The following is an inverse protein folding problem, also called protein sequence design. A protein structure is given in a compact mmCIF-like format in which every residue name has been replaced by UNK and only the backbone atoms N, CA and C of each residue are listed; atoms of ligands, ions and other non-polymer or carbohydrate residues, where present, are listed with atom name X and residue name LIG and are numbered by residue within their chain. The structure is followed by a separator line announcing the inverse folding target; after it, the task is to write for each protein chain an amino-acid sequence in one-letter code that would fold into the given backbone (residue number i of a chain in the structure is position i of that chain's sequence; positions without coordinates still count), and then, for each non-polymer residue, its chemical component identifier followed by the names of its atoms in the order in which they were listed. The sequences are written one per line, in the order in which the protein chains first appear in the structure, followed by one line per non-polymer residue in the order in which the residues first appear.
data_IF_313231343564
#
_entry.id   IF_313231343564
#
_cell.length_a   1.000
_cell.length_b   1.000
_cell.length_c   1.000
_cell.angle_alpha   90.00
_cell.angle_beta   90.00
_cell.angle_gamma   90.00
#
_symmetry.space_group_name_H-M   'P 1'
#
loop_
_entity.id
_entity.type
_entity.pdbx_description
1 polymer ?
#
# COMPACT_ATOMS: atom_id res chain seq x y z
N UNK A 1 13.57 30.39 11.19
CA UNK A 1 12.57 29.47 11.68
C UNK A 1 13.49 29.19 13.21
N UNK A 2 12.52 29.63 14.31
CA UNK A 2 13.05 29.23 15.96
C UNK A 2 13.01 28.21 16.43
N UNK A 3 12.97 26.93 14.83
CA UNK A 3 13.47 25.40 15.18
C UNK A 3 13.43 24.96 13.96
N UNK A 4 14.83 24.79 13.24
CA UNK A 4 15.37 24.73 11.99
C UNK A 4 15.22 22.95 11.79
N UNK A 5 14.94 22.47 12.65
CA UNK A 5 15.04 20.51 12.98
C UNK A 5 13.23 20.55 12.93
N UNK A 6 12.76 21.64 12.70
CA UNK A 6 10.96 21.01 13.10
C UNK A 6 10.07 21.24 11.69
N UNK A 7 9.27 20.46 11.38
CA UNK A 7 8.14 21.09 10.55
C UNK A 7 7.14 22.22 10.54
N UNK A 8 7.56 23.21 9.79
CA UNK A 8 6.61 24.22 10.68
C UNK A 8 5.11 23.93 9.48
N UNK A 9 4.30 24.07 9.74
CA UNK A 9 2.65 24.19 9.09
C UNK A 9 2.27 25.47 9.28
N UNK A 10 1.85 26.01 8.04
CA UNK A 10 0.85 27.33 8.62
C UNK A 10 -0.62 26.73 8.48
N UNK A 11 -1.44 27.16 9.71
CA UNK A 11 -2.98 26.91 9.67
C UNK A 11 -3.83 28.50 8.67
N UNK A 12 -3.39 29.44 8.62
CA UNK A 12 -3.95 30.29 7.80
C UNK A 12 -4.53 31.13 8.89
N UNK A 13 -5.58 30.50 9.97
CA UNK A 13 -5.92 31.06 10.67
C UNK A 13 -6.29 30.27 12.12
N UNK A 14 -6.79 30.77 12.70
CA UNK A 14 -7.06 29.98 14.57
C UNK A 14 -8.11 29.66 14.10
N UNK A 15 -9.22 29.33 13.22
CA UNK A 15 -10.61 28.76 13.05
C UNK A 15 -9.79 27.23 12.44
N UNK A 16 -8.72 27.29 11.47
CA UNK A 16 -7.79 25.84 10.90
C UNK A 16 -6.85 25.12 12.04
N UNK A 17 -6.92 25.99 13.26
CA UNK A 17 -6.09 25.33 14.16
C UNK A 17 -6.29 23.80 14.74
N UNK A 18 -7.69 23.73 15.00
CA UNK A 18 -7.73 21.89 15.29
C UNK A 18 -8.09 21.14 13.97
N UNK A 19 -8.41 21.26 13.15
CA UNK A 19 -8.36 20.26 11.65
C UNK A 19 -7.34 19.84 11.08
N UNK A 20 -6.29 21.47 11.37
CA UNK A 20 -4.35 21.27 10.63
C UNK A 20 -3.92 20.25 12.01
N UNK A 21 -4.39 20.56 13.03
CA UNK A 21 -3.65 19.55 14.39
C UNK A 21 -3.74 18.40 14.09
N UNK A 22 -5.06 17.45 14.18
CA UNK A 22 -5.72 16.68 13.82
C UNK A 22 -4.73 15.79 12.36
N UNK A 23 -5.10 16.40 11.45
CA UNK A 23 -4.04 15.94 10.32
C UNK A 23 -2.98 15.70 10.44
N UNK A 24 -2.30 16.16 11.29
CA UNK A 24 -0.45 16.63 11.90
C UNK A 24 -0.17 15.23 12.23
N UNK A 25 -1.73 15.02 13.72
CA UNK A 25 -1.17 14.02 14.13
C UNK A 25 -1.84 13.08 13.66
N UNK A 26 -2.33 12.39 12.75
CA UNK A 26 -2.88 11.22 11.92
C UNK A 26 -1.27 11.22 11.41
N UNK A 27 -1.01 11.86 10.77
CA UNK A 27 0.36 11.75 9.40
C UNK A 27 1.78 11.40 10.08
N UNK A 28 1.76 12.20 11.73
CA UNK A 28 3.24 12.03 12.44
C UNK A 28 2.95 11.89 13.56
N UNK A 29 2.20 10.19 14.11
CA UNK A 29 1.26 9.99 15.28
C UNK A 29 2.65 9.91 16.24
N UNK A 30 3.77 9.54 16.41
CA UNK A 30 4.56 10.07 17.43
C UNK A 30 5.39 11.59 17.57
N UNK A 31 5.43 12.31 16.70
CA UNK A 31 5.66 13.90 17.05
C UNK A 31 5.24 14.82 17.67
N UNK A 32 6.00 15.51 18.60
CA UNK A 32 5.56 16.69 18.98
C UNK A 32 4.80 17.34 18.75
N UNK A 33 3.31 17.71 18.77
CA UNK A 33 3.10 18.95 18.33
C UNK A 33 3.30 19.83 19.08
N UNK A 34 3.42 21.05 18.20
CA UNK A 34 3.38 22.45 19.27
C UNK A 34 3.02 23.51 18.31
N UNK A 35 1.49 24.20 18.83
CA UNK A 35 0.55 25.28 18.40
C UNK A 35 1.32 27.01 18.58
N UNK A 36 2.01 26.94 17.94
CA UNK A 36 2.42 28.53 18.13
C UNK A 36 1.21 29.59 18.09
N UNK A 37 0.78 30.13 19.45
CA UNK A 37 -0.29 31.18 19.56
C UNK A 37 -0.32 31.84 19.58
N UNK A 38 -1.39 32.75 18.85
CA UNK A 38 -0.85 34.14 19.16
C UNK A 38 -1.63 34.78 20.83
N UNK A 39 -0.63 35.81 21.20
CA UNK A 39 -1.50 36.62 22.36
C UNK A 39 -2.41 37.78 21.75
N UNK A 40 -3.73 37.57 21.67
CA UNK A 40 -4.61 38.24 21.60
C UNK A 40 -5.38 39.00 22.42
N UNK A 41 -4.32 39.16 23.64
CA UNK A 41 -5.35 39.68 25.01
C UNK A 41 -5.55 41.53 24.76
N UNK A 42 -6.50 41.37 25.01
CA UNK A 42 -6.97 42.83 24.74
C UNK A 42 -8.02 43.03 26.07
N UNK A 43 -7.97 44.16 27.05
CA UNK A 43 -8.62 44.49 27.99
C UNK A 43 -9.92 44.32 27.68
N UNK A 44 -10.39 43.38 29.06
CA UNK A 44 -12.05 42.60 29.32
C UNK A 44 -12.41 41.97 27.84
N UNK A 45 -11.04 41.40 27.32
CA UNK A 45 -11.78 39.98 25.92
C UNK A 45 -10.68 38.93 26.40
N UNK A 46 -12.12 37.66 25.92
CA UNK A 46 -11.16 36.38 26.07
C UNK A 46 -9.81 36.71 24.83
N UNK A 47 -9.17 35.70 25.40
CA UNK A 47 -7.88 35.77 24.38
C UNK A 47 -8.34 33.93 23.75
N UNK A 48 -8.49 34.67 22.13
CA UNK A 48 -9.31 33.65 21.52
C UNK A 48 -8.11 33.40 20.47
N UNK A 49 -7.41 33.49 20.25
CA UNK A 49 -5.70 32.74 19.69
C UNK A 49 -5.30 32.08 20.95
N UNK A 50 -5.32 31.84 21.85
CA UNK A 50 -4.42 30.79 22.84
C UNK A 50 -6.16 30.21 22.98
N UNK A 51 -7.60 30.56 23.43
CA UNK A 51 -8.08 29.57 23.65
C UNK A 51 -8.52 28.14 22.56
N UNK A 52 -8.16 29.06 20.89
CA UNK A 52 -8.55 27.68 19.96
C UNK A 52 -7.30 27.35 19.77
N UNK A 53 -5.91 27.61 20.10
CA UNK A 53 -4.95 26.78 20.16
C UNK A 53 -4.37 25.81 21.29
N UNK A 54 -5.49 25.88 22.97
CA UNK A 54 -5.32 24.86 23.75
C UNK A 54 -6.39 23.83 23.27
N UNK A 55 -7.35 24.32 22.80
CA UNK A 55 -8.48 23.27 22.25
C UNK A 55 -7.71 22.44 21.05
N UNK A 56 -7.25 22.88 20.40
CA UNK A 56 -6.27 22.16 19.16
C UNK A 56 -5.57 21.37 19.89
N UNK A 57 -4.40 22.12 20.85
CA UNK A 57 -3.81 21.15 21.28
C UNK A 57 -3.89 19.85 22.13
N UNK A 58 -4.85 19.77 22.95
CA UNK A 58 -6.49 19.28 23.69
C UNK A 58 -6.21 17.94 22.90
N UNK A 59 -6.68 18.30 21.61
CA UNK A 59 -7.47 17.22 20.90
C UNK A 59 -6.36 16.31 20.04
N UNK A 60 -5.08 16.46 20.31
CA UNK A 60 -4.10 16.15 19.74
C UNK A 60 -2.59 16.02 20.41
N UNK A 61 -3.03 16.07 22.17
CA UNK A 61 -1.85 15.70 23.12
C UNK A 61 -0.98 16.62 22.48
N UNK A 62 -0.90 17.35 22.50
CA UNK A 62 0.28 18.51 21.88
C UNK A 62 0.70 19.52 23.05
N UNK A 63 1.31 20.44 22.61
CA UNK A 63 1.74 21.71 23.30
C UNK A 63 1.40 23.18 22.89
N UNK A 64 0.95 24.21 23.25
CA UNK A 64 0.94 25.61 22.62
C UNK A 64 2.11 26.39 23.51
N UNK A 65 2.56 27.12 22.85
CA UNK A 65 3.15 28.67 22.92
C UNK A 65 2.89 29.25 22.55
N UNK A 66 2.52 30.59 23.92
CA UNK A 66 2.28 31.60 23.50
C UNK A 66 3.33 33.33 23.59
N UNK A 67 3.14 34.21 23.05
CA UNK A 67 4.43 35.32 23.35
C UNK A 67 3.95 35.44 24.35
N UNK A 68 5.07 35.86 25.39
CA UNK A 68 5.34 36.29 26.32
C UNK A 68 4.94 37.67 26.87
N UNK A 69 4.08 38.49 26.42
CA UNK A 69 3.55 40.13 26.21
C UNK A 69 2.53 39.96 26.91
N UNK A 70 2.42 41.32 27.89
CA UNK A 70 1.09 42.05 28.61
C UNK A 70 0.50 42.70 27.54
N UNK A 71 0.70 42.93 25.54
CA UNK A 71 -0.45 42.89 25.17
C UNK A 71 -0.38 42.26 23.53
N UNK A 72 -1.11 42.43 23.02
CA UNK A 72 -1.35 41.80 21.50
C UNK A 72 -0.08 41.51 21.16
N UNK A 73 0.62 40.00 20.62
CA UNK A 73 1.52 40.13 19.52
C UNK A 73 1.64 38.72 19.38
N UNK A 74 1.99 38.55 18.07
CA UNK A 74 2.55 37.19 17.36
C UNK A 74 4.11 37.47 17.85
N UNK A 75 4.05 35.97 17.46
CA UNK A 75 5.52 35.38 17.41
C UNK A 75 7.14 36.08 16.86
N UNK A 76 5.79 36.73 15.32
CA UNK A 76 6.71 37.63 14.54
C UNK A 76 7.42 38.85 15.35
N UNK A 77 6.29 39.54 15.56
CA UNK A 77 5.83 40.76 16.28
C UNK A 77 7.00 40.48 17.47
N UNK A 78 6.91 39.67 18.37
CA UNK A 78 8.31 39.28 19.26
C UNK A 78 9.23 39.07 18.80
N UNK A 79 9.84 38.59 17.56
CA UNK A 79 10.76 38.23 16.70
C UNK A 79 11.75 39.46 16.44
N UNK A 80 10.60 40.21 15.69
CA UNK A 80 11.31 41.59 15.23
C UNK A 80 11.79 42.51 16.98
N UNK A 81 11.02 42.41 18.04
CA UNK A 81 11.17 43.49 18.85
C UNK A 81 12.42 42.88 19.69
N UNK A 82 12.80 41.43 19.63
CA UNK A 82 14.05 40.55 20.66
C UNK A 82 15.06 39.92 19.81
N UNK A 83 14.56 39.71 18.44
CA UNK A 83 15.40 38.91 18.00
C UNK A 83 15.40 37.30 18.20
N UNK A 84 15.73 36.95 16.90
CA UNK A 84 15.88 35.34 16.75
C UNK A 84 16.28 34.70 18.27
N UNK A 85 17.43 34.76 18.53
CA UNK A 85 17.65 34.11 19.84
C UNK A 85 16.93 34.24 20.59
N UNK A 86 16.69 35.65 20.79
CA UNK A 86 15.58 35.64 22.37
C UNK A 86 14.08 34.93 21.91
N UNK A 87 13.85 35.28 20.90
CA UNK A 87 12.53 34.44 20.18
C UNK A 87 12.46 33.13 20.44
N UNK A 88 13.46 32.83 20.14
CA UNK A 88 13.34 31.16 20.31
C UNK A 88 13.75 30.76 21.42
N UNK A 89 14.62 31.53 22.85
CA UNK A 89 14.48 30.43 23.92
C UNK A 89 12.70 31.24 24.84
N UNK A 90 12.39 32.55 24.07
CA UNK A 90 10.68 32.77 25.02
C UNK A 90 10.04 31.80 24.42
N UNK A 91 10.52 31.05 23.19
CA UNK A 91 9.25 30.07 22.00
C UNK A 91 9.14 28.79 23.62
N UNK A 92 10.52 28.22 23.30
CA UNK A 92 10.62 27.40 24.11
C UNK A 92 10.45 27.46 25.92
N UNK A 93 10.42 27.98 26.11
CA UNK A 93 10.51 28.41 27.75
C UNK A 93 8.31 29.01 27.98
N UNK A 94 8.10 29.30 26.80
CA UNK A 94 6.62 29.67 26.74
C UNK A 94 5.94 28.10 26.75
N UNK A 95 6.34 27.06 25.98
CA UNK A 95 5.54 25.82 25.89
C UNK A 95 5.00 25.28 27.31
N UNK A 96 3.61 24.84 27.10
CA UNK A 96 3.07 24.14 28.25
C UNK A 96 1.85 23.11 27.77
N UNK A 97 1.44 22.20 28.21
CA UNK A 97 0.71 21.15 27.77
C UNK A 97 -0.41 21.77 28.33
N UNK A 98 -1.62 21.67 27.60
CA UNK A 98 -2.92 22.57 28.46
C UNK A 98 -3.43 21.16 29.19
N UNK A 99 -4.00 21.56 30.51
CA UNK A 99 -4.59 20.50 31.05
C UNK A 99 -6.22 20.91 30.93
N UNK A 100 -6.91 20.13 30.59
CA UNK A 100 -8.11 19.66 30.69
C UNK A 100 -9.26 20.21 31.69
N UNK A 101 -9.20 21.47 31.59
CA UNK A 101 -9.88 22.32 33.02
C UNK A 101 -11.19 21.85 32.79
N UNK A 102 -11.96 20.80 33.83
CA UNK A 102 -13.32 20.61 34.50
C UNK A 102 -13.63 22.03 34.20
N UNK A 103 -15.00 22.19 33.21
CA UNK A 103 -15.61 23.47 33.04
C UNK A 103 -16.54 23.06 34.13
N UNK A 104 -16.54 23.59 35.36
CA UNK A 104 -17.94 23.65 36.02
C UNK A 104 -18.71 24.17 35.93
N UNK A 105 -19.79 23.72 35.31
CA UNK A 105 -20.71 24.70 35.29
C UNK A 105 -21.27 25.40 36.19
N UNK A 106 -21.33 26.94 36.31
CA UNK A 106 -22.04 28.09 36.52
C UNK A 106 -23.66 27.73 36.82
N UNK A 107 -23.85 26.91 37.97
CA UNK A 107 -25.18 26.41 38.30
C UNK A 107 -25.99 27.79 38.60
N UNK A 108 -26.71 28.68 37.06
CA UNK A 108 -27.67 29.51 37.82
C UNK A 108 -28.98 28.95 38.09
N UNK A 109 -29.08 28.72 39.49
CA UNK A 109 -30.62 28.38 40.23
C UNK A 109 -31.29 29.15 39.38
N UNK A 110 -32.61 28.13 38.61
CA UNK A 110 -33.81 28.34 38.28
C UNK A 110 -35.05 27.79 39.49
N UNK A 111 -35.44 29.01 40.09
CA UNK A 111 -36.31 27.84 40.88
C UNK A 111 -37.67 27.27 40.49
N UNK A 112 -37.55 26.76 40.98
CA UNK A 112 -39.13 25.76 40.80
C UNK A 112 -39.06 24.19 39.27
N UNK A 113 -38.10 23.42 40.18
CA UNK A 113 -38.05 22.14 39.05
C UNK A 113 -37.54 20.73 40.19
N UNK A 114 -38.45 19.68 39.81
CA UNK A 114 -38.03 18.53 40.97
C UNK A 114 -36.76 17.97 40.94
N UNK A 115 -36.16 17.99 41.50
CA UNK A 115 -34.44 17.37 41.60
C UNK A 115 -34.67 15.37 40.95
N UNK A 116 -34.34 15.62 39.79
CA UNK A 116 -33.79 14.88 39.04
C UNK A 116 -32.42 14.82 39.29
N UNK A 117 -32.02 13.51 39.62
CA UNK A 117 -30.35 13.21 39.48
C UNK A 117 -30.24 13.13 38.08
N UNK A 118 -28.97 13.89 37.18
CA UNK A 118 -28.79 13.34 36.01
C UNK A 118 -28.96 12.34 35.78
N UNK A 119 -29.76 11.70 34.91
CA UNK A 119 -29.63 10.41 34.30
C UNK A 119 -28.29 10.03 33.98
N UNK A 120 -27.76 9.20 34.48
CA UNK A 120 -26.57 8.18 34.31
C UNK A 120 -27.11 7.76 33.10
N UNK A 121 -25.99 8.39 31.73
CA UNK A 121 -26.40 7.40 30.41
C UNK A 121 -26.42 6.02 30.67
N UNK A 122 -27.77 4.96 30.38
CA UNK A 122 -27.94 3.80 30.31
C UNK A 122 -26.61 3.08 30.35
N UNK A 123 -26.35 2.34 31.24
CA UNK A 123 -24.52 2.04 31.00
C UNK A 123 -24.82 0.92 29.26
N UNK A 124 -24.86 1.05 28.03
CA UNK A 124 -24.73 0.21 27.43
C UNK A 124 -23.92 -0.81 26.98
N UNK A 125 -23.78 -2.14 26.59
CA UNK A 125 -22.52 -3.21 26.13
C UNK A 125 -22.59 -2.39 24.63
N UNK A 126 -20.84 -2.44 24.65
CA UNK A 126 -20.21 -2.09 23.53
C UNK A 126 -18.88 -2.38 23.43
N UNK A 127 -18.18 -2.36 22.20
CA UNK A 127 -17.13 -2.86 21.50
C UNK A 127 -16.09 -2.13 22.19
N UNK A 128 -14.42 -2.54 22.53
CA UNK A 128 -13.46 -1.38 22.76
C UNK A 128 -12.44 -2.39 21.93
N UNK A 129 -11.82 -1.57 21.41
CA UNK A 129 -10.34 -1.71 20.85
C UNK A 129 -9.49 -1.03 21.80
N UNK A 130 -8.74 -2.24 22.41
CA UNK A 130 -7.46 -2.08 22.88
C UNK A 130 -5.99 -2.81 22.31
N UNK A 131 -4.72 -2.42 22.51
CA UNK A 131 -3.71 -2.68 22.47
C UNK A 131 -3.36 -4.19 22.30
N UNK A 132 -4.16 -4.90 23.34
CA UNK A 132 -4.24 -6.21 23.04
C UNK A 132 -5.11 -7.55 22.86
N UNK A 133 -6.23 -6.33 22.14
CA UNK A 133 -7.86 -6.95 21.42
C UNK A 133 -8.53 -6.33 21.16
N UNK A 134 -9.26 -6.78 20.66
CA UNK A 134 -11.18 -6.25 20.25
C UNK A 134 -11.76 -7.03 21.50
N UNK A 135 -12.69 -6.26 22.36
CA UNK A 135 -13.71 -6.87 23.67
C UNK A 135 -14.83 -6.46 23.06
N UNK A 136 -15.45 -7.38 24.45
CA UNK A 136 -17.14 -6.66 23.71
C UNK A 136 -17.21 -6.41 25.19
N UNK A 137 -17.82 -5.30 25.74
CA UNK A 137 -17.55 -5.22 27.21
C UNK A 137 -19.15 -4.74 27.54
N UNK A 138 -19.67 -5.77 28.90
CA UNK A 138 -21.23 -5.83 28.97
C UNK A 138 -20.82 -4.98 30.66
N UNK A 139 -20.95 -3.90 30.68
CA UNK A 139 -21.70 -3.26 32.35
C UNK A 139 -22.40 -3.88 32.80
N UNK A 140 -22.46 -3.93 34.22
CA UNK A 140 -23.10 -4.59 34.92
C UNK A 140 -23.05 -3.62 36.35
N UNK A 141 -24.28 -3.21 37.20
CA UNK A 141 -24.34 -2.74 38.32
C UNK A 141 -24.18 -3.30 39.16
N UNK A 142 -23.34 -4.07 40.02
CA UNK A 142 -23.63 -4.92 41.65
C UNK A 142 -24.78 -4.21 42.20
N UNK A 143 -25.53 -5.17 42.53
CA UNK A 143 -26.68 -5.29 43.61
C UNK A 143 -26.31 -4.95 44.72
N UNK A 144 -24.99 -5.46 45.36
CA UNK A 144 -24.94 -5.28 47.20
C UNK A 144 -23.88 -3.78 47.19
N UNK A 145 -22.78 -3.86 46.18
CA UNK A 145 -22.12 -2.60 46.40
C UNK A 145 -22.42 -1.15 45.25
N UNK A 146 -23.71 -1.21 44.12
CA UNK A 146 -23.87 -0.46 43.46
C UNK A 146 -22.80 -0.02 42.77
N UNK A 147 -21.25 -0.37 42.55
CA UNK A 147 -20.03 -0.68 41.50
C UNK A 147 -20.71 -0.83 40.02
N UNK A 148 -20.19 -0.52 39.17
CA UNK A 148 -20.04 -0.72 37.75
C UNK A 148 -19.14 -2.06 37.50
N UNK A 149 -19.33 -3.00 37.13
CA UNK A 149 -18.55 -3.90 36.78
C UNK A 149 -18.52 -4.34 35.93
N UNK A 150 -17.60 -4.13 34.70
CA UNK A 150 -17.12 -4.70 33.78
C UNK A 150 -17.28 -6.33 33.27
N UNK A 151 -18.23 -6.81 32.25
CA UNK A 151 -17.74 -8.17 31.99
C UNK A 151 -17.43 -8.15 30.59
N UNK A 152 -16.06 -8.60 30.47
CA UNK A 152 -15.56 -8.54 28.96
C UNK A 152 -15.47 -10.10 28.81
N UNK A 153 -15.69 -10.04 27.11
CA UNK A 153 -15.45 -11.26 26.21
C UNK A 153 -14.48 -10.91 25.07
N UNK A 154 -13.17 -11.34 25.27
CA UNK A 154 -12.72 -11.02 23.91
C UNK A 154 -13.50 -11.49 22.43
N UNK A 155 -13.46 -11.13 21.67
CA UNK A 155 -13.49 -11.43 20.41
C UNK A 155 -12.79 -11.05 19.13
N UNK A 156 -11.38 -10.33 19.02
CA UNK A 156 -10.60 -11.05 18.16
C UNK A 156 -9.07 -9.75 18.52
N UNK A 157 -8.16 -10.71 18.16
CA UNK A 157 -7.14 -9.98 18.01
C UNK A 157 -6.80 -8.35 17.77
N UNK A 158 -5.97 -7.28 18.23
CA UNK A 158 -6.06 -6.10 17.66
C UNK A 158 -6.02 -5.89 16.19
N UNK A 159 -6.86 -5.19 15.78
CA UNK A 159 -7.32 -4.34 14.03
C UNK A 159 -7.78 -3.07 14.41
N UNK A 160 -8.01 -2.74 13.33
CA UNK A 160 -8.19 -1.02 13.00
C UNK A 160 -8.78 -0.95 11.43
N UNK A 161 -10.33 -0.49 11.39
CA UNK A 161 -10.84 -0.54 10.37
C UNK A 161 -10.09 1.29 9.93
N UNK A 162 -9.52 0.83 8.42
CA UNK A 162 -8.74 2.04 8.37
C UNK A 162 -9.78 3.13 7.15
N UNK A 163 -10.75 2.54 6.17
CA UNK A 163 -11.28 3.17 4.87
C UNK A 163 -12.08 2.33 4.62
N UNK A 164 -13.00 2.23 4.08
CA UNK A 164 -13.72 2.15 2.91
C UNK A 164 -12.89 1.97 1.75
N UNK A 165 -13.55 1.02 1.03
CA UNK A 165 -12.80 0.40 -0.56
C UNK A 165 -13.55 0.48 -1.47
N UNK A 166 -13.36 0.84 -2.70
CA UNK A 166 -14.47 0.55 -4.22
C UNK A 166 -13.43 0.15 -5.16
N UNK A 167 -13.84 -0.91 -6.00
CA UNK A 167 -13.74 -1.21 -7.07
C UNK A 167 -14.42 -0.80 -7.93
N UNK A 168 -14.83 -1.44 -9.37
CA UNK A 168 -16.02 -1.02 -10.42
C UNK A 168 -17.18 -1.65 -9.61
N UNK A 169 -16.84 -2.47 -8.80
CA UNK A 169 -18.68 -3.22 -8.69
C UNK A 169 -19.12 -3.55 -7.28
N UNK A 170 -17.46 -3.79 -6.09
CA UNK A 170 -17.99 -4.09 -5.05
C UNK A 170 -17.50 -2.86 -4.51
N UNK A 171 -18.07 -3.16 -2.87
CA UNK A 171 -17.79 -1.99 -1.70
C UNK A 171 -16.98 -2.97 -0.68
N UNK A 172 -15.46 -2.10 -0.35
CA UNK A 172 -14.94 -3.21 0.77
C UNK A 172 -14.90 -2.72 1.74
N UNK A 173 -14.12 -3.17 2.93
CA UNK A 173 -13.80 -2.73 3.84
C UNK A 173 -12.38 -2.93 3.75
N UNK A 174 -11.55 -2.09 4.59
CA UNK A 174 -9.99 -1.91 4.23
C UNK A 174 -9.37 -1.61 5.96
N UNK A 175 -8.64 -3.42 6.21
CA UNK A 175 -8.55 -3.59 7.43
C UNK A 175 -7.31 -3.45 7.67
N UNK A 176 -6.90 -3.68 8.39
CA UNK A 176 -5.28 -3.43 9.09
C UNK A 176 -4.65 -3.72 10.27
N UNK A 177 -3.60 -4.58 10.56
CA UNK A 177 -3.68 -5.46 11.52
C UNK A 177 -2.31 -6.06 11.86
N UNK A 178 -1.00 -5.81 13.16
CA UNK A 178 0.05 -6.49 13.03
C UNK A 178 0.04 -8.10 12.89
N UNK A 179 0.19 -8.93 12.23
CA UNK A 179 0.64 -10.23 12.58
C UNK A 179 1.34 -10.79 13.88
N UNK A 180 1.21 -11.73 14.54
CA UNK A 180 2.17 -12.28 15.64
C UNK A 180 3.19 -12.60 15.09
N UNK A 181 4.48 -12.11 15.86
CA UNK A 181 5.97 -12.08 15.02
C UNK A 181 6.09 -11.82 13.77
N UNK A 182 5.07 -10.74 13.23
CA UNK A 182 5.46 -10.15 12.09
C UNK A 182 5.79 -8.38 12.25
N UNK A 183 6.79 -7.99 12.29
CA UNK A 183 6.90 -6.15 12.17
C UNK A 183 6.06 -5.03 11.40
N UNK A 184 5.36 -5.31 9.96
CA UNK A 184 5.38 -5.27 9.09
C UNK A 184 3.50 -5.43 9.16
N UNK A 185 3.16 -4.16 9.09
CA UNK A 185 1.16 -3.85 9.20
C UNK A 185 0.79 -4.38 7.86
N UNK A 186 -0.21 -5.61 8.29
CA UNK A 186 -0.66 -5.66 7.19
C UNK A 186 -2.12 -5.05 7.15
N UNK A 187 -2.62 -5.01 5.67
CA UNK A 187 -3.81 -4.50 5.19
C UNK A 187 -4.11 -5.36 4.17
N UNK A 188 -5.36 -5.10 4.61
CA UNK A 188 -6.60 -5.95 2.87
C UNK A 188 -7.60 -5.43 3.13
N UNK A 189 -8.67 -5.79 1.95
CA UNK A 189 -10.04 -5.32 1.44
C UNK A 189 -10.82 -6.71 1.39
N UNK A 190 -11.48 -6.55 2.19
CA UNK A 190 -12.27 -7.24 2.62
C UNK A 190 -14.08 -7.12 1.97
N UNK A 191 -14.28 -7.57 1.03
CA UNK A 191 -15.62 -7.54 0.40
C UNK A 191 -16.86 -6.90 1.69
N UNK A 192 -17.87 -6.16 1.19
CA UNK A 192 -18.54 -5.89 2.60
C UNK A 192 -19.98 -7.16 2.33
N UNK A 193 -20.07 -7.91 1.42
CA UNK A 193 -20.56 -9.35 1.34
C UNK A 193 -20.33 -10.14 2.33
N UNK A 194 -19.00 -9.98 2.52
CA UNK A 194 -18.26 -11.34 3.71
C UNK A 194 -17.91 -10.81 4.75
N UNK A 195 -18.16 -9.90 5.19
CA UNK A 195 -18.53 -9.35 6.50
C UNK A 195 -19.52 -10.08 6.94
N UNK A 196 -18.77 -11.18 8.26
CA UNK A 196 -19.59 -11.87 9.50
C UNK A 196 -19.86 -13.17 8.13
N UNK A 197 -19.43 -13.18 7.51
CA UNK A 197 -19.80 -14.53 6.37
C UNK A 197 -18.28 -15.30 6.61
N UNK A 198 -18.48 -16.57 6.21
CA UNK A 198 -17.03 -17.57 5.97
C UNK A 198 -15.78 -17.03 5.40
N UNK A 199 -15.74 -16.21 4.42
CA UNK A 199 -14.89 -16.16 3.36
C UNK A 199 -13.94 -14.82 4.28
N UNK A 200 -15.08 -13.67 4.49
CA UNK A 200 -14.07 -12.50 5.19
C UNK A 200 -13.27 -12.78 6.81
N UNK A 201 -14.08 -14.47 7.55
CA UNK A 201 -13.54 -14.93 8.54
C UNK A 201 -11.95 -15.58 8.31
N UNK A 202 -12.14 -16.19 6.87
CA UNK A 202 -11.11 -17.11 6.45
C UNK A 202 -10.37 -15.59 6.07
N UNK A 203 -10.34 -14.60 5.24
CA UNK A 203 -9.43 -13.74 5.05
C UNK A 203 -8.30 -13.63 6.15
N UNK A 204 -9.32 -12.55 7.21
CA UNK A 204 -8.58 -12.42 8.51
C UNK A 204 -7.71 -13.39 9.17
N UNK A 205 -8.04 -14.61 9.37
CA UNK A 205 -7.39 -15.67 9.97
C UNK A 205 -6.13 -16.18 9.08
N UNK A 206 -6.63 -16.23 7.77
CA UNK A 206 -5.10 -16.09 6.85
C UNK A 206 -4.04 -15.37 6.95
N UNK A 207 -4.74 -14.05 7.66
CA UNK A 207 -3.48 -12.78 7.57
C UNK A 207 -2.92 -12.81 9.05
N UNK A 208 -3.59 -13.74 9.85
CA UNK A 208 -2.70 -13.85 11.34
C UNK A 208 -3.15 -13.62 12.35
N UNK A 209 -4.85 -13.25 11.73
CA UNK A 209 -5.60 -12.76 13.47
C UNK A 209 -6.28 -13.39 13.67
N UNK A 210 -6.17 -13.95 15.15
CA UNK A 210 -6.80 -14.53 15.81
C UNK A 210 -8.94 -14.24 15.97
N UNK A 211 -9.34 -14.82 15.88
CA UNK A 211 -10.76 -14.80 16.03
C UNK A 211 -11.69 -15.47 16.61
N UNK A 212 -12.50 -15.20 18.03
CA UNK A 212 -13.47 -16.20 18.83
C UNK A 212 -14.00 -17.26 17.79
N UNK A 213 -14.13 -18.39 18.71
CA UNK A 213 -14.99 -19.64 17.97
C UNK A 213 -16.66 -19.52 17.96
N UNK A 214 -17.02 -18.74 18.90
CA UNK A 214 -18.35 -18.20 19.23
C UNK A 214 -18.97 -17.36 18.10
N UNK A 215 -20.38 -18.12 17.75
CA UNK A 215 -20.86 -17.38 16.84
C UNK A 215 -21.77 -16.06 17.03
N UNK A 216 -22.00 -16.03 18.38
CA UNK A 216 -22.96 -15.11 19.06
C UNK A 216 -22.13 -13.60 19.20
N UNK A 217 -20.60 -13.95 19.72
CA UNK A 217 -19.62 -12.72 19.78
C UNK A 217 -18.81 -12.62 18.25
N UNK A 218 -18.72 -13.27 17.11
CA UNK A 218 -18.30 -13.05 15.34
C UNK A 218 -19.75 -12.24 15.11
N UNK A 219 -20.58 -12.43 15.80
CA UNK A 219 -21.90 -11.26 15.28
C UNK A 219 -21.66 -9.92 15.67
N UNK A 220 -21.10 -9.73 16.86
CA UNK A 220 -20.72 -8.55 17.20
C UNK A 220 -20.05 -8.26 16.58
N UNK A 221 -18.58 -9.01 16.43
CA UNK A 221 -17.68 -8.02 15.73
C UNK A 221 -17.82 -8.02 14.74
N UNK A 222 -18.35 -8.50 13.75
CA UNK A 222 -19.30 -8.47 12.12
C UNK A 222 -19.86 -7.14 12.30
N UNK A 223 -20.82 -6.96 13.36
CA UNK A 223 -21.54 -5.60 13.11
C UNK A 223 -20.80 -4.14 13.60
N UNK A 224 -19.88 -4.43 14.62
CA UNK A 224 -19.02 -3.47 15.17
C UNK A 224 -17.68 -3.19 13.72
N UNK A 225 -17.45 -4.11 12.97
CA UNK A 225 -16.42 -3.76 12.29
C UNK A 225 -17.24 -2.73 10.88
N UNK A 226 -18.45 -3.25 10.72
CA UNK A 226 -19.12 -1.79 9.81
C UNK A 226 -19.54 -1.04 10.20
N UNK A 227 -19.95 -0.69 11.07
CA UNK A 227 -20.04 0.74 11.76
C UNK A 227 -18.76 1.68 12.44
N UNK A 228 -17.50 0.71 12.65
CA UNK A 228 -16.75 1.48 13.04
C UNK A 228 -15.14 1.64 12.32
N UNK A 229 -14.35 2.74 12.94
CA UNK A 229 -13.15 3.31 12.28
C UNK A 229 -12.68 4.31 11.66
N UNK A 230 -12.25 4.18 10.90
CA UNK A 230 -12.02 5.73 10.01
C UNK A 230 -12.96 5.12 8.35
N UNK A 231 -13.08 6.19 7.52
CA UNK A 231 -14.06 6.02 6.50
C UNK A 231 -13.47 6.85 5.30
N UNK A 232 -12.20 7.02 5.10
CA UNK A 232 -11.01 7.24 4.23
C UNK A 232 -11.27 5.89 2.82
N UNK A 233 -11.62 6.70 1.70
CA UNK A 233 -12.00 6.42 0.60
C UNK A 233 -10.95 5.69 0.06
N UNK A 234 -10.79 4.41 -0.07
CA UNK A 234 -9.83 4.09 -0.83
C UNK A 234 -10.13 3.16 -2.24
N UNK A 235 -9.39 3.38 -3.33
CA UNK A 235 -9.37 2.11 -4.41
C UNK A 235 -8.94 0.57 -3.99
N UNK A 236 -9.52 0.11 -5.09
CA UNK A 236 -9.52 -1.41 -5.05
C UNK A 236 -8.78 -2.03 -6.07
N UNK A 237 -7.39 -2.01 -6.26
CA UNK A 237 -7.30 -2.55 -7.73
C UNK A 237 -6.98 -4.33 -7.88
N UNK A 238 -7.21 -4.77 -9.06
CA UNK A 238 -7.20 -6.41 -8.93
C UNK A 238 -5.91 -6.10 -9.82
N UNK A 239 -5.79 -5.62 -10.76
CA UNK A 239 -4.41 -5.81 -11.62
C UNK A 239 -3.23 -4.93 -11.67
N UNK A 240 -2.03 -5.48 -11.54
CA UNK A 240 -0.88 -4.09 -11.89
C UNK A 240 -0.82 -3.17 -12.68
N UNK A 241 0.60 -2.75 -12.69
CA UNK A 241 0.69 -1.42 -13.73
C UNK A 241 -0.39 -0.26 -13.73
N UNK A 242 -0.88 0.33 -13.83
CA UNK A 242 -1.31 1.96 -14.13
C UNK A 242 -2.79 1.54 -14.05
N UNK A 243 -3.05 1.56 -12.63
CA UNK A 243 -4.49 1.55 -12.20
C UNK A 243 -4.77 3.35 -11.18
N UNK A 244 -5.92 3.30 -10.53
CA UNK A 244 -6.50 4.22 -10.23
C UNK A 244 -5.35 5.34 -9.93
N UNK A 245 -4.50 6.26 -10.89
CA UNK A 245 -4.06 7.38 -10.97
C UNK A 245 -2.45 6.82 -10.04
N UNK A 246 -1.97 5.34 -10.53
CA UNK A 246 -0.51 5.29 -9.85
C UNK A 246 -0.46 3.97 -10.48
N UNK A 247 0.95 3.35 -10.43
CA UNK A 247 1.50 2.45 -11.07
C UNK A 247 1.97 1.63 -9.69
N UNK A 248 1.32 0.08 -9.91
CA UNK A 248 0.95 -1.16 -8.90
C UNK A 248 1.78 -2.06 -9.42
N UNK A 249 2.73 -2.23 -8.48
CA UNK A 249 3.53 -3.27 -8.46
C UNK A 249 2.87 -4.91 -8.10
N UNK A 250 3.47 -5.82 -8.72
CA UNK A 250 3.35 -7.13 -8.01
C UNK A 250 3.19 -7.43 -6.85
N UNK A 251 4.06 -6.79 -5.46
CA UNK A 251 4.24 -7.52 -4.41
C UNK A 251 3.05 -6.30 -3.76
N UNK A 252 2.52 -5.52 -4.37
CA UNK A 252 1.38 -4.44 -4.03
C UNK A 252 2.15 -3.10 -3.85
N UNK A 253 3.38 -3.14 -4.01
CA UNK A 253 3.85 -1.49 -3.60
C UNK A 253 3.17 -0.71 -4.76
N UNK A 254 2.47 0.73 -4.15
CA UNK A 254 2.11 1.90 -5.01
C UNK A 254 2.71 2.73 -5.38
N UNK A 255 3.18 3.30 -6.48
CA UNK A 255 4.24 4.08 -7.17
C UNK A 255 3.48 5.05 -7.30
N UNK A 256 3.32 6.61 -6.99
CA UNK A 256 3.01 7.16 -7.48
C UNK A 256 1.74 8.47 -6.59
N UNK A 257 1.39 9.59 -6.82
CA UNK A 257 0.44 10.12 -5.69
C UNK A 257 -1.12 10.16 -6.25
N UNK A 258 -1.77 9.04 -5.90
CA UNK A 258 -3.35 8.97 -6.50
C UNK A 258 -3.78 9.57 -5.24
N UNK A 259 -5.19 10.18 -6.43
CA UNK A 259 -6.11 10.97 -5.29
C UNK A 259 -6.80 10.32 -3.87
N UNK A 260 -6.85 9.20 -3.71
CA UNK A 260 -7.40 8.08 -3.00
C UNK A 260 -6.06 7.12 -3.12
N UNK A 261 -6.04 6.24 -1.77
CA UNK A 261 -4.95 5.21 -1.13
C UNK A 261 -5.37 4.09 -2.01
N UNK A 262 -4.84 3.55 -2.60
CA UNK A 262 -4.54 2.01 -3.09
C UNK A 262 -4.29 0.79 -2.94
N UNK A 263 -5.05 0.03 -2.44
CA UNK A 263 -4.73 -1.32 -2.45
C UNK A 263 -4.72 -2.17 -3.56
N UNK A 264 -3.65 -2.79 -3.47
CA UNK A 264 -3.78 -3.93 -4.43
C UNK A 264 -4.28 -5.12 -3.95
N UNK A 265 -5.38 -5.80 -4.39
CA UNK A 265 -6.14 -7.39 -3.86
C UNK A 265 -5.67 -8.30 -5.47
N UNK A 266 -4.96 -8.16 -5.90
CA UNK A 266 -4.48 -9.41 -6.70
C UNK A 266 -3.22 -10.13 -5.84
N UNK A 267 -2.89 -11.34 -6.85
CA UNK A 267 -1.68 -12.12 -6.24
C UNK A 267 -1.00 -12.14 -7.21
N UNK A 268 0.44 -12.35 -7.30
CA UNK A 268 1.76 -13.17 -8.13
C UNK A 268 2.45 -13.95 -7.59
N UNK A 269 2.65 -14.99 -8.12
CA UNK A 269 3.59 -16.17 -7.86
C UNK A 269 5.27 -15.40 -7.53
N UNK A 270 5.60 -14.28 -8.73
CA UNK A 270 6.59 -13.52 -8.41
C UNK A 270 6.03 -12.39 -6.87
N UNK A 271 5.60 -12.59 -6.83
CA UNK A 271 5.57 -11.07 -5.79
C UNK A 271 6.77 -11.59 -4.70
N UNK A 272 7.01 -11.99 -4.16
CA UNK A 272 8.67 -12.13 -3.49
C UNK A 272 10.01 -11.73 -3.72
N UNK A 273 9.89 -11.43 -5.65
CA UNK A 273 11.08 -11.34 -5.99
C UNK A 273 11.11 -10.12 -6.59
N UNK A 274 10.12 -9.09 -6.11
CA UNK A 274 10.17 -7.52 -6.50
C UNK A 274 10.95 -7.29 -4.81
N UNK A 275 12.24 -6.90 -5.28
CA UNK A 275 12.73 -6.33 -4.09
C UNK A 275 14.00 -5.17 -4.44
N UNK A 276 14.40 -4.31 -3.53
CA UNK A 276 15.16 -3.27 -3.50
C UNK A 276 16.71 -3.54 -3.36
N UNK A 277 17.58 -3.42 -3.90
CA UNK A 277 19.04 -3.72 -3.34
C UNK A 277 19.88 -2.92 -4.11
N UNK A 278 20.79 -2.10 -3.72
CA UNK A 278 21.11 -0.97 -3.64
C UNK A 278 20.29 0.52 -4.36
N UNK A 279 21.22 1.06 -5.06
CA UNK A 279 20.70 2.29 -5.66
C UNK A 279 20.70 2.16 -7.24
N UNK A 280 19.52 3.33 -7.33
CA UNK A 280 19.60 3.51 -9.36
C UNK A 280 21.54 4.00 -10.28
N UNK A 281 22.07 4.59 -9.09
CA UNK A 281 23.16 4.72 -9.12
C UNK A 281 24.53 3.27 -9.44
N UNK A 282 24.20 2.63 -8.43
CA UNK A 282 24.77 1.00 -8.86
C UNK A 282 24.07 0.09 -9.21
N UNK A 283 23.13 0.18 -9.86
CA UNK A 283 22.56 -0.62 -10.84
C UNK A 283 23.05 0.18 -12.48
N UNK A 284 23.29 1.33 -12.50
CA UNK A 284 24.03 1.83 -13.57
C UNK A 284 25.36 1.83 -13.99
N UNK A 285 26.21 1.92 -12.63
CA UNK A 285 27.64 1.98 -12.54
C UNK A 285 28.22 0.68 -13.12
N UNK A 286 27.34 -0.91 -12.46
CA UNK A 286 27.94 -2.11 -12.45
C UNK A 286 26.81 -2.73 -13.27
N UNK A 287 25.49 -3.03 -13.03
CA UNK A 287 24.89 -4.04 -14.38
C UNK A 287 24.84 -3.58 -15.86
N UNK A 288 24.17 -2.10 -15.70
CA UNK A 288 24.40 -1.40 -17.08
C UNK A 288 25.40 -1.21 -17.56
N UNK A 289 26.58 -0.55 -17.28
CA UNK A 289 27.32 -0.81 -17.57
C UNK A 289 28.21 -1.72 -18.35
N UNK A 290 28.40 -3.32 -17.65
CA UNK A 290 28.43 -4.49 -18.12
C UNK A 290 27.42 -5.33 -19.66
N UNK A 291 26.19 -4.41 -19.35
CA UNK A 291 25.25 -4.50 -20.41
C UNK A 291 25.91 -3.81 -21.63
N UNK A 292 26.63 -2.41 -21.67
CA UNK A 292 27.12 -1.65 -22.81
C UNK A 292 27.58 -2.44 -23.55
N UNK A 293 27.62 -2.24 -25.16
CA UNK A 293 28.01 -3.19 -26.32
C UNK A 293 28.13 -4.54 -26.94
N UNK A 294 26.76 -5.27 -25.75
CA UNK A 294 26.38 -6.33 -25.87
C UNK A 294 24.71 -6.60 -26.35
N UNK A 295 24.25 -6.92 -27.40
CA UNK A 295 22.97 -6.05 -28.45
C UNK A 295 22.31 -7.24 -27.10
N UNK A 296 22.25 -8.08 -27.45
CA UNK A 296 21.19 -8.73 -26.53
C UNK A 296 20.90 -8.35 -25.42
N UNK A 297 21.54 -7.96 -24.49
CA UNK A 297 21.89 -7.63 -23.15
C UNK A 297 20.60 -6.27 -23.51
N UNK A 298 21.60 -5.62 -24.13
CA UNK A 298 20.62 -4.24 -24.32
C UNK A 298 19.28 -4.39 -24.75
N UNK A 299 19.16 -5.39 -25.82
CA UNK A 299 17.57 -5.18 -26.23
C UNK A 299 16.64 -6.08 -24.85
N UNK A 300 17.33 -6.57 -24.45
CA UNK A 300 16.56 -7.42 -22.90
C UNK A 300 16.36 -6.12 -22.06
N UNK A 301 17.26 -5.56 -22.09
CA UNK A 301 16.97 -4.23 -21.07
C UNK A 301 16.51 -2.81 -21.25
N UNK A 302 16.53 -2.78 -22.38
CA UNK A 302 15.43 -1.61 -23.26
C UNK A 302 14.01 -2.18 -22.73
N UNK A 303 13.36 -3.53 -23.70
CA UNK A 303 12.23 -4.25 -23.19
C UNK A 303 11.93 -4.63 -21.71
N UNK A 304 12.78 -4.61 -20.79
CA UNK A 304 12.30 -4.37 -19.45
C UNK A 304 12.16 -2.71 -18.96
N UNK A 305 12.88 -1.79 -19.41
CA UNK A 305 12.42 -0.43 -19.15
C UNK A 305 11.32 -0.12 -19.77
N UNK A 306 10.95 -0.74 -20.97
CA UNK A 306 9.89 -0.53 -21.79
C UNK A 306 8.51 -0.91 -21.48
N UNK A 307 8.42 -1.50 -20.12
CA UNK A 307 7.48 -2.70 -19.91
C UNK A 307 6.55 -1.64 -19.12
N UNK A 308 7.15 -0.53 -18.19
CA UNK A 308 6.00 0.06 -17.57
C UNK A 308 5.38 1.62 -18.19
N UNK A 309 5.61 1.66 -19.51
CA UNK A 309 5.65 3.00 -20.69
C UNK A 309 4.05 2.34 -21.46
N UNK A 310 4.48 0.86 -21.89
CA UNK A 310 3.52 0.21 -23.13
C UNK A 310 2.10 0.63 -22.83
N UNK A 311 1.40 0.87 -20.94
CA UNK A 311 -0.02 1.44 -21.08
C UNK A 311 0.38 2.99 -21.30
N UNK A 312 0.91 3.57 -20.97
CA UNK A 312 0.89 4.78 -21.20
C UNK A 312 0.82 5.43 -22.46
N UNK A 313 1.83 4.52 -23.21
CA UNK A 313 2.09 5.03 -25.17
C UNK A 313 0.76 4.56 -25.72
N UNK A 314 -0.44 3.53 -24.66
CA UNK A 314 -1.34 3.19 -25.43
C UNK A 314 -0.84 1.87 -26.25
N UNK A 315 0.59 0.95 -26.45
CA UNK A 315 0.69 0.08 -27.30
C UNK A 315 0.09 -1.26 -26.18
N UNK A 316 0.37 -2.25 -27.21
CA UNK A 316 -0.41 -3.47 -27.28
C UNK A 316 1.01 -4.22 -26.57
N UNK A 317 0.64 -5.19 -25.89
CA UNK A 317 1.92 -6.11 -25.25
C UNK A 317 2.53 -7.05 -26.38
N UNK A 318 3.74 -7.21 -25.76
CA UNK A 318 4.91 -7.85 -27.07
C UNK A 318 6.08 -8.78 -25.83
N UNK A 319 6.38 -9.55 -26.43
CA UNK A 319 7.74 -10.62 -26.28
C UNK A 319 8.91 -10.39 -27.18
N UNK A 320 9.90 -10.94 -26.67
CA UNK A 320 11.00 -11.07 -26.89
C UNK A 320 11.53 -12.55 -27.09
N UNK A 321 11.65 -13.57 -27.51
CA UNK A 321 11.87 -14.67 -27.55
C UNK A 321 13.51 -14.63 -27.65
N UNK A 322 14.64 -15.26 -26.79
CA UNK A 322 15.65 -15.16 -27.26
C UNK A 322 15.93 -16.56 -27.14
N UNK A 323 16.46 -17.26 -28.74
CA UNK A 323 17.34 -18.64 -28.91
C UNK A 323 18.13 -18.83 -29.07
N UNK A 324 18.75 -19.73 -28.57
CA UNK A 324 20.51 -20.15 -28.65
C UNK A 324 20.69 -21.89 -28.39
N UNK A 325 21.39 -21.83 -28.82
CA UNK A 325 21.94 -23.29 -28.23
C UNK A 325 22.75 -22.79 -26.54
N UNK A 326 22.30 -24.27 -26.31
CA UNK A 326 22.76 -24.14 -24.67
C UNK A 326 24.18 -23.75 -24.07
N UNK A 327 24.69 -22.90 -23.04
CA UNK A 327 25.51 -22.37 -22.46
C UNK A 327 25.59 -21.11 -23.47
N UNK A 328 24.68 -20.48 -24.14
CA UNK A 328 25.23 -18.86 -24.77
C UNK A 328 24.90 -17.83 -24.07
N UNK A 329 24.43 -17.68 -22.90
CA UNK A 329 24.35 -16.53 -21.87
C UNK A 329 22.37 -16.00 -22.39
N UNK A 330 21.18 -17.49 -22.80
CA UNK A 330 20.17 -16.80 -22.74
C UNK A 330 19.88 -16.77 -21.18
N UNK A 331 20.06 -17.24 -20.09
CA UNK A 331 19.48 -17.21 -18.53
C UNK A 331 20.21 -15.59 -18.23
N UNK A 332 21.46 -15.06 -18.72
CA UNK A 332 22.13 -14.29 -18.07
C UNK A 332 21.19 -12.83 -18.41
N UNK A 333 21.16 -13.02 -20.16
CA UNK A 333 20.46 -12.17 -20.74
C UNK A 333 18.85 -11.38 -20.19
N UNK A 334 18.05 -13.00 -20.29
CA UNK A 334 16.89 -12.73 -19.20
C UNK A 334 17.02 -12.12 -17.60
N UNK A 335 17.93 -12.81 -16.64
CA UNK A 335 18.16 -12.03 -15.36
C UNK A 335 18.68 -10.25 -15.50
N UNK A 336 19.55 -10.69 -16.29
CA UNK A 336 19.48 -8.99 -16.40
C UNK A 336 18.34 -7.88 -16.79
N UNK A 337 17.94 -8.20 -17.48
CA UNK A 337 16.31 -7.36 -17.77
C UNK A 337 15.73 -7.41 -15.99
N UNK A 338 15.45 -8.67 -15.49
CA UNK A 338 14.54 -8.86 -14.44
C UNK A 338 15.26 -8.27 -13.24
N UNK A 339 16.48 -7.87 -13.24
CA UNK A 339 17.24 -7.27 -12.19
C UNK A 339 16.66 -5.90 -12.65
N UNK A 340 16.25 -5.37 -12.77
CA UNK A 340 15.73 -4.14 -12.67
C UNK A 340 14.50 -3.83 -11.43
N UNK A 341 13.72 -4.82 -11.55
CA UNK A 341 12.90 -5.10 -11.17
C UNK A 341 12.84 -6.06 -9.47
N UNK A 342 14.22 -6.35 -9.37
CA UNK A 342 14.66 -7.31 -7.90
C UNK A 342 15.26 -8.30 -8.33
N UNK A 343 14.95 -9.61 -7.33
CA UNK A 343 16.11 -10.82 -7.71
C UNK A 343 15.52 -11.63 -8.67
N UNK A 344 16.27 -11.86 -9.78
CA UNK A 344 16.01 -12.41 -10.83
C UNK A 344 15.49 -14.23 -11.19
N UNK A 345 16.22 -14.53 -10.02
CA UNK A 345 15.81 -16.22 -9.42
C UNK A 345 14.25 -16.34 -9.14
N UNK A 346 13.68 -15.18 -8.55
CA UNK A 346 12.48 -15.08 -7.76
C UNK A 346 11.33 -14.99 -8.58
N UNK A 347 11.90 -13.75 -9.70
CA UNK A 347 10.80 -12.94 -10.26
C UNK A 347 11.09 -14.25 -11.88
N UNK A 348 11.58 -15.43 -12.10
CA UNK A 348 11.74 -16.40 -13.11
C UNK A 348 10.50 -17.00 -12.76
N UNK A 349 9.62 -17.18 -13.89
CA UNK A 349 8.53 -17.82 -14.48
C UNK A 349 8.62 -19.17 -15.28
N UNK A 350 7.77 -20.12 -15.44
CA UNK A 350 8.47 -20.78 -16.83
C UNK A 350 6.98 -21.06 -17.51
N UNK A 351 7.54 -22.12 -18.62
CA UNK A 351 6.39 -21.86 -19.60
C UNK A 351 5.47 -23.23 -19.50
N UNK A 352 6.31 -23.86 -18.18
CA UNK A 352 5.24 -25.27 -18.10
C UNK A 352 4.17 -24.64 -16.96
N UNK A 353 3.27 -24.29 -17.23
CA UNK A 353 1.83 -24.05 -16.43
C UNK A 353 0.78 -24.37 -17.09
N UNK A 354 -0.29 -24.22 -16.98
CA UNK A 354 -1.45 -23.85 -17.50
C UNK A 354 -1.65 -22.71 -18.18
N UNK A 355 -2.67 -22.87 -19.42
CA UNK A 355 -3.18 -21.64 -20.14
C UNK A 355 -3.24 -20.51 -19.27
N UNK A 356 -4.55 -20.93 -18.08
CA UNK A 356 -5.24 -20.30 -17.31
C UNK A 356 -4.13 -19.73 -15.91
N UNK A 357 -3.31 -20.18 -15.76
CA UNK A 357 -2.24 -20.19 -15.21
C UNK A 357 -1.29 -19.02 -14.81
N UNK A 358 -0.54 -19.61 -16.87
CA UNK A 358 -0.16 -17.58 -17.27
C UNK A 358 -0.59 -16.63 -17.66
N UNK A 359 -2.25 -16.84 -17.42
CA UNK A 359 -2.79 -15.70 -18.06
C UNK A 359 -3.26 -14.70 -16.80
N UNK A 360 -3.14 -15.50 -15.33
CA UNK A 360 -3.28 -15.02 -14.56
C UNK A 360 -2.08 -14.66 -13.88
N UNK A 361 -0.72 -15.27 -14.41
CA UNK A 361 0.15 -13.98 -13.74
C UNK A 361 0.54 -12.98 -14.73
N UNK A 362 0.30 -13.39 -15.98
CA UNK A 362 0.18 -12.09 -17.14
C UNK A 362 -0.47 -10.60 -16.64
N UNK A 363 -1.57 -10.93 -16.10
CA UNK A 363 -2.85 -9.74 -15.60
C UNK A 363 -2.04 -9.18 -14.41
N UNK A 364 -1.33 -10.15 -13.57
CA UNK A 364 -0.66 -9.87 -12.12
C UNK A 364 1.10 -9.19 -12.54
N UNK A 365 1.14 -9.06 -14.16
CA UNK A 365 2.29 -7.72 -14.87
C UNK A 365 1.83 -7.04 -15.70
N UNK A 366 0.56 -6.47 -15.36
CA UNK A 366 0.47 -5.77 -16.19
C UNK A 366 0.96 -5.02 -16.24
N UNK A 367 1.16 -4.02 -17.53
CA UNK A 367 2.25 -3.07 -17.99
C UNK A 367 3.23 -2.88 -17.22
N UNK A 368 3.87 -4.38 -17.26
CA UNK A 368 5.19 -4.64 -16.87
C UNK A 368 5.86 -5.80 -16.99
N UNK A 369 7.15 -6.23 -16.48
CA UNK A 369 7.99 -7.33 -17.32
C UNK A 369 7.04 -8.90 -17.06
N UNK A 370 7.39 -9.75 -17.98
CA UNK A 370 7.38 -11.12 -17.23
C UNK A 370 8.47 -12.32 -17.90
N UNK A 371 9.30 -12.07 -17.53
CA UNK A 371 10.50 -13.11 -17.52
C UNK A 371 9.57 -14.56 -17.37
N UNK A 372 10.07 -14.91 -18.69
CA UNK A 372 9.33 -16.54 -19.13
C UNK A 372 11.12 -17.76 -19.58
N UNK A 373 11.05 -18.38 -18.59
CA UNK A 373 12.62 -19.38 -18.67
C UNK A 373 11.87 -20.34 -19.71
N UNK A 374 13.23 -21.06 -20.51
CA UNK A 374 13.23 -22.06 -21.32
C UNK A 374 11.80 -22.84 -21.64
N UNK A 375 11.22 -22.36 -23.43
CA UNK A 375 10.56 -23.31 -23.96
C UNK A 375 11.37 -24.13 -24.19
N UNK A 376 10.55 -25.40 -23.49
CA UNK A 376 11.40 -27.01 -24.20
C UNK A 376 11.13 -27.62 -22.81
N UNK A 377 11.40 -27.25 -21.59
CA UNK A 377 11.55 -27.82 -20.69
C UNK A 377 10.08 -28.58 -20.11
N UNK A 378 9.39 -29.53 -20.34
CA UNK A 378 8.61 -30.23 -20.15
C UNK A 378 7.33 -30.09 -21.06
N UNK A 379 7.36 -28.70 -21.69
CA UNK A 379 6.35 -28.06 -22.17
C UNK A 379 5.89 -28.96 -23.55
N UNK A 380 4.09 -29.21 -23.43
CA UNK A 380 3.79 -29.61 -24.73
C UNK A 380 3.70 -28.40 -25.63
N UNK A 381 4.20 -28.18 -27.08
CA UNK A 381 4.35 -27.31 -28.13
C UNK A 381 2.62 -27.00 -28.08
N UNK A 382 1.43 -27.58 -27.89
CA UNK A 382 0.18 -27.18 -28.24
C UNK A 382 0.15 -26.17 -27.27
N UNK A 383 0.31 -26.61 -26.17
CA UNK A 383 0.13 -25.64 -24.69
C UNK A 383 0.87 -24.54 -24.58
N UNK A 384 1.92 -24.55 -24.83
CA UNK A 384 2.85 -23.17 -25.07
C UNK A 384 2.47 -22.57 -26.77
N UNK A 385 2.01 -23.19 -27.32
CA UNK A 385 1.24 -22.11 -28.73
C UNK A 385 0.14 -21.61 -27.97
N UNK A 386 -0.79 -22.36 -27.54
CA UNK A 386 -2.18 -21.76 -26.78
C UNK A 386 -2.08 -20.27 -26.00
N UNK A 387 -0.98 -20.91 -25.27
CA UNK A 387 -0.37 -19.87 -24.04
C UNK A 387 0.04 -18.82 -24.25
N UNK A 388 1.19 -18.83 -25.70
CA UNK A 388 1.76 -17.74 -26.12
C UNK A 388 0.76 -16.74 -26.70
N UNK A 389 -0.63 -17.63 -27.47
CA UNK A 389 -1.29 -16.87 -28.36
C UNK A 389 -2.19 -16.12 -26.76
N UNK A 390 -2.94 -16.69 -26.41
CA UNK A 390 -3.63 -15.80 -25.11
C UNK A 390 -2.46 -14.62 -24.83
N UNK A 391 -1.90 -15.11 -24.30
CA UNK A 391 -0.15 -13.81 -23.43
C UNK A 391 -0.18 -12.46 -24.27
N UNK A 392 0.01 -12.94 -25.45
CA UNK A 392 0.01 -11.83 -26.31
C UNK A 392 -1.25 -10.61 -26.81
N UNK A 393 -2.41 -11.55 -27.26
CA UNK A 393 -3.54 -11.35 -26.93
C UNK A 393 -4.26 -10.18 -26.05
N UNK A 394 -3.71 -10.52 -25.04
CA UNK A 394 -3.88 -9.46 -23.33
C UNK A 394 -5.37 -10.13 -23.48
N UNK A 395 -6.30 -11.20 -23.55
CA UNK A 395 -7.06 -11.13 -22.81
C UNK A 395 -7.38 -12.53 -22.86
N UNK A 396 -7.76 -12.55 -21.20
CA UNK A 396 -8.33 -14.68 -20.49
C UNK A 396 -9.28 -14.97 -21.43
N UNK A 397 -9.22 -16.05 -21.21
CA UNK A 397 -10.52 -16.87 -21.63
C UNK A 397 -11.40 -16.30 -21.17
N UNK A 398 -13.06 -16.21 -21.34
CA UNK A 398 -14.32 -16.51 -20.47
C UNK A 398 -14.59 -17.35 -19.81
N UNK A 399 -15.16 -17.62 -18.87
CA UNK A 399 -15.60 -18.43 -18.22
C UNK A 399 -16.64 -17.92 -17.09
N UNK A 400 -17.32 -18.76 -17.23
CA UNK A 400 -18.89 -19.33 -16.59
C UNK A 400 -18.40 -18.92 -14.89
N UNK A 401 -19.39 -17.99 -14.37
CA UNK A 401 -19.45 -17.92 -12.62
C UNK A 401 -20.35 -18.69 -12.32
N UNK A 402 -20.29 -18.81 -11.01
CA UNK A 402 -21.20 -20.67 -10.18
C UNK A 402 -22.62 -19.93 -9.70
N UNK A 403 -22.33 -18.46 -10.32
CA UNK A 403 -23.82 -17.87 -9.52
C UNK A 403 -24.99 -17.60 -11.05
N UNK A 404 -24.23 -17.77 -12.29
CA UNK A 404 -24.90 -17.25 -13.42
C UNK A 404 -23.77 -16.50 -13.96
N UNK A 405 -24.01 -16.17 -15.20
CA UNK A 405 -23.11 -15.15 -16.54
C UNK A 405 -21.99 -15.57 -16.29
N UNK A 406 -20.70 -14.85 -16.57
CA UNK A 406 -19.30 -15.01 -16.78
C UNK A 406 -18.70 -14.00 -15.89
N UNK A 407 -17.82 -14.82 -15.32
CA UNK A 407 -16.07 -14.28 -14.25
C UNK A 407 -15.76 -13.12 -15.40
N UNK A 408 -15.48 -11.71 -14.32
CA UNK A 408 -14.51 -11.00 -15.31
C UNK A 408 -13.54 -11.17 -16.48
N UNK A 409 -13.67 -10.90 -17.49
CA UNK A 409 -12.68 -10.94 -18.34
C UNK A 409 -11.62 -10.22 -17.78
N UNK A 410 -10.52 -11.17 -17.85
CA UNK A 410 -8.90 -10.53 -17.70
C UNK A 410 -8.12 -9.51 -19.25
N UNK A 411 -7.91 -8.45 -18.47
CA UNK A 411 -7.02 -7.72 -20.07
C UNK A 411 -5.40 -7.42 -19.35
N UNK A 412 -4.41 -7.38 -19.61
CA UNK A 412 -3.30 -7.37 -19.68
C UNK A 412 -2.77 -6.66 -20.55
N UNK A 413 -1.59 -5.75 -20.81
CA UNK A 413 -0.83 -5.63 -21.07
C UNK A 413 0.91 -6.11 -20.60
N UNK A 414 1.50 -6.89 -21.33
CA UNK A 414 2.90 -7.22 -20.74
C UNK A 414 3.98 -7.36 -21.44
N UNK A 415 5.15 -7.10 -21.35
CA UNK A 415 6.07 -7.31 -21.97
C UNK A 415 7.04 -8.67 -21.34
N UNK A 416 7.18 -9.52 -22.54
CA UNK A 416 7.69 -10.48 -21.89
C UNK A 416 9.01 -10.89 -22.51
N UNK A 417 9.72 -11.38 -21.85
CA UNK A 417 11.43 -11.84 -22.39
C UNK A 417 11.16 -13.57 -21.95
N UNK A 418 11.41 -14.36 -23.00
CA UNK A 418 11.28 -15.69 -23.14
C UNK A 418 12.39 -16.10 -23.58
N UNK A 419 12.88 -17.59 -23.28
CA UNK A 419 14.13 -17.92 -23.38
C UNK A 419 13.94 -19.63 -24.59
N UNK A 420 15.20 -19.98 -24.98
CA UNK A 420 14.74 -21.22 -25.33
C UNK A 420 15.96 -21.76 -26.11
N UNK A 421 16.30 -23.06 -26.88
CA UNK A 421 17.28 -23.54 -27.60
C UNK A 421 17.01 -23.51 -29.36
N UNK A 422 15.93 -23.53 -29.66
CA UNK A 422 14.87 -23.09 -30.86
C UNK A 422 14.15 -21.82 -30.87
N UNK A 423 14.30 -21.23 -31.61
CA UNK A 423 12.75 -20.30 -32.27
C UNK A 423 11.61 -20.66 -32.15
N UNK A 424 10.46 -20.19 -31.60
CA UNK A 424 9.28 -20.48 -31.00
C UNK A 424 8.82 -21.18 -32.02
N UNK A 425 8.33 -20.80 -33.55
CA UNK A 425 7.67 -21.21 -34.63
C UNK A 425 8.46 -22.66 -35.15
N UNK A 426 10.17 -22.68 -34.74
CA UNK A 426 9.92 -24.17 -35.24
C UNK A 426 10.31 -25.11 -33.79
N UNK A 427 10.15 -24.67 -32.75
CA UNK A 427 9.24 -25.62 -31.49
C UNK A 427 7.77 -25.65 -31.70
N UNK A 428 7.46 -25.10 -32.04
CA UNK A 428 5.75 -25.60 -32.48
C UNK A 428 5.38 -26.27 -33.75
N UNK A 429 6.05 -26.24 -34.82
CA UNK A 429 6.26 -27.22 -35.75
C UNK A 429 6.44 -28.43 -35.94
N UNK A 430 7.53 -28.44 -34.44
CA UNK A 430 8.45 -29.92 -33.90
C UNK A 430 6.78 -31.08 -33.84
N UNK A 431 5.74 -30.13 -33.37
CA UNK A 431 4.65 -31.27 -32.69
C UNK A 431 3.80 -31.18 -34.24
N UNK A 432 3.78 -30.57 -35.70
CA UNK A 432 2.84 -31.24 -36.72
C UNK A 432 1.64 -30.11 -36.50
N UNK A 433 2.31 -28.83 -35.92
CA UNK A 433 1.23 -27.12 -36.25
C UNK A 433 1.82 -26.54 -36.58
N UNK A 434 1.27 -25.74 -37.66
CA UNK A 434 1.23 -24.63 -38.35
C UNK A 434 1.22 -23.21 -36.84
N UNK A 435 2.31 -22.26 -37.05
CA UNK A 435 1.69 -21.10 -36.17
C UNK A 435 1.19 -19.84 -36.85
N UNK A 436 -0.36 -19.94 -36.22
CA UNK A 436 -0.87 -18.55 -37.18
C UNK A 436 0.32 -17.28 -36.99
N UNK A 437 0.11 -16.52 -37.96
CA UNK A 437 1.06 -15.25 -38.43
C UNK A 437 0.82 -14.16 -37.23
N UNK A 438 -0.24 -14.18 -36.63
CA UNK A 438 -0.75 -13.12 -35.86
C UNK A 438 0.21 -13.55 -34.37
N UNK A 439 0.53 -14.91 -34.02
CA UNK A 439 1.12 -15.09 -32.75
C UNK A 439 3.16 -14.66 -32.90
N UNK A 440 3.68 -14.56 -34.48
CA UNK A 440 5.27 -14.19 -34.74
C UNK A 440 5.04 -12.69 -34.80
N UNK A 441 3.96 -11.96 -34.78
CA UNK A 441 4.14 -10.64 -34.69
C UNK A 441 4.16 -10.47 -33.63
N UNK A 442 3.96 -10.59 -32.45
CA UNK A 442 3.86 -10.60 -31.37
C UNK A 442 4.89 -11.09 -29.98
N UNK A 443 5.42 -11.82 -30.48
CA UNK A 443 6.48 -12.24 -30.21
C UNK A 443 7.69 -12.73 -31.14
N UNK A 444 8.39 -12.02 -31.19
CA UNK A 444 9.68 -11.44 -31.65
C UNK A 444 10.65 -12.52 -31.36
N UNK A 445 10.78 -13.83 -32.34
CA UNK A 445 12.28 -14.38 -31.88
C UNK A 445 13.41 -13.70 -32.85
N UNK A 446 14.44 -13.77 -31.73
CA UNK A 446 15.54 -13.19 -31.84
C UNK A 446 16.37 -13.76 -31.91
N UNK A 447 17.88 -14.07 -32.44
CA UNK A 447 18.87 -14.92 -32.11
C UNK A 447 19.67 -14.42 -31.26
N UNK A 448 20.03 -14.76 -30.23
CA UNK A 448 20.84 -14.93 -28.86
C UNK A 448 22.12 -14.51 -29.87
N UNK A 449 22.61 -13.06 -29.09
CA UNK A 449 24.09 -12.76 -29.86
C UNK A 449 24.86 -13.15 -28.60
N UNK A 450 25.56 -13.70 -28.22
CA UNK A 450 26.35 -13.74 -27.16
C UNK A 450 27.31 -12.53 -27.11
N UNK A 451 27.40 -12.38 -25.95
CA UNK A 451 28.52 -11.27 -25.12
C UNK A 451 29.93 -11.60 -25.62
N UNK A 452 30.36 -10.23 -26.25
CA UNK A 452 31.47 -9.84 -26.99
C UNK A 452 32.06 -8.86 -26.64
N UNK A 453 31.51 -8.22 -25.39
CA UNK A 453 32.76 -7.02 -24.83
C UNK A 453 32.12 -7.64 -23.62
N UNK A 454 33.64 -7.82 -22.56
CA UNK A 454 33.84 -8.12 -21.69
C UNK A 454 34.12 -7.25 -20.56
N UNK A 455 34.51 -5.90 -20.92
CA UNK A 455 34.60 -4.74 -20.25
C UNK A 455 35.90 -5.14 -19.26
N UNK A 456 35.92 -5.07 -17.88
CA UNK A 456 37.51 -5.47 -17.61
C UNK A 456 37.54 -6.91 -17.40
N UNK A 457 36.58 -7.69 -17.81
CA UNK A 457 36.72 -9.18 -17.01
C UNK A 457 37.19 -9.74 -18.16
N UNK A 458 38.01 -11.06 -18.16
CA UNK A 458 39.10 -11.56 -19.13
C UNK A 458 38.27 -11.98 -20.07
N UNK A 459 36.97 -12.97 -19.77
CA UNK A 459 36.27 -13.67 -20.60
C UNK A 459 34.59 -14.02 -20.23
N UNK A 460 33.45 -13.95 -21.35
CA UNK A 460 32.64 -14.04 -21.28
C UNK A 460 32.40 -15.08 -19.89
N UNK A 461 32.60 -16.07 -19.12
CA UNK A 461 32.26 -16.49 -17.64
C UNK A 461 32.10 -15.79 -16.61
N UNK A 462 33.67 -14.65 -16.59
CA UNK A 462 33.90 -13.82 -15.79
C UNK A 462 32.87 -12.73 -15.78
N UNK A 463 32.37 -12.52 -17.18
CA UNK A 463 31.66 -11.48 -17.56
C UNK A 463 30.64 -11.57 -16.73
N UNK A 464 29.63 -12.98 -16.77
CA UNK A 464 27.89 -13.55 -16.63
C UNK A 464 28.37 -13.51 -15.69
N UNK A 465 29.45 -14.05 -14.33
CA UNK A 465 29.40 -14.36 -13.29
C UNK A 465 29.22 -12.49 -12.55
N UNK A 466 30.06 -11.68 -12.85
CA UNK A 466 29.62 -10.14 -12.32
C UNK A 466 28.37 -9.95 -12.43
N UNK A 467 27.74 -10.21 -13.39
CA UNK A 467 26.00 -10.01 -13.56
C UNK A 467 25.20 -10.35 -12.76
N UNK A 468 25.68 -11.39 -11.62
CA UNK A 468 25.03 -12.23 -11.39
C UNK A 468 24.87 -11.58 -9.68
#
# INVERSE_FOLDING_TARGET
LMRPDALAVAAIDAGNLLPVAEVMRRKYPLAQIVIAADNDRLDDKPNTGTERAEKAALSVDGYVSVPPTDYKADWNDYHQQHGLAAATAAFNHSMYQPQGGSVKPQLQAIEGGKSGLPEKEPLKPHVESRADGVFWVTPKVDKDSGEVINQEAWLCSPLEVVGTGRDDKDQYLIIRWQAFGVSALTTAAIPLADIGEREGWRTLKAGGINVTTKSSLRAILADWLQRSGARELWRVAHATGWQCGAYIMPDGEVIGTPEHPVLFNGRSSAAAGYTVKGTAEDWRGSVAHLVAGNYSMMTATAAALAAPLIGLAGADGFGIHFYEQSSAGKTTTANVASSLYGNPDLLRLTWYGTALGLANEAAAHNDGLMPLDEVGQGSDPVSVSQSAYALFNGVGKLQGAKEGGNRDLKRWRTVAISTGEMDLETFIAGAGRRTKAGQLVRLLNIPLSKAVHFHEHQNGKQHADALK
#
